data_IF_292471797230
#
_entry.id   IF_292471797230
#
_cell.length_a   1.000
_cell.length_b   1.000
_cell.length_c   1.000
_cell.angle_alpha   90.00
_cell.angle_beta   90.00
_cell.angle_gamma   90.00
#
_symmetry.space_group_name_H-M   'P 1'
#
loop_
_entity.id
_entity.type
_entity.pdbx_description
1 polymer ?
#
# COMPACT_ATOMS: atom_id res chain seq x y z
N UNK A 1 -9.74 -39.51 -33.74
CA UNK A 1 -10.48 -37.84 -33.67
C UNK A 1 -10.84 -37.28 -32.09
N UNK A 2 -10.90 -38.98 -31.16
CA UNK A 2 -11.53 -38.42 -29.48
C UNK A 2 -9.97 -38.60 -28.63
N UNK A 3 -8.62 -38.80 -28.86
CA UNK A 3 -7.38 -38.44 -28.51
C UNK A 3 -6.60 -36.90 -28.73
N UNK A 4 -7.39 -36.19 -29.85
CA UNK A 4 -6.80 -34.77 -30.13
C UNK A 4 -7.72 -34.28 -29.58
N UNK A 5 -8.97 -34.60 -28.52
CA UNK A 5 -9.73 -33.41 -27.96
C UNK A 5 -9.22 -33.81 -26.56
N UNK A 6 -9.17 -34.37 -26.18
CA UNK A 6 -8.55 -34.99 -24.24
C UNK A 6 -7.33 -33.95 -24.66
N UNK A 7 -6.00 -33.99 -25.18
CA UNK A 7 -4.54 -32.98 -25.15
C UNK A 7 -4.68 -31.86 -25.44
N UNK A 8 -6.28 -31.10 -25.81
CA UNK A 8 -6.20 -29.79 -25.46
C UNK A 8 -6.55 -29.06 -24.80
N UNK A 9 -7.24 -30.13 -23.86
CA UNK A 9 -8.35 -29.41 -22.96
C UNK A 9 -7.29 -29.50 -21.73
N UNK A 10 -6.47 -30.28 -21.68
CA UNK A 10 -5.07 -30.63 -20.83
C UNK A 10 -4.17 -29.41 -20.73
N UNK A 11 -4.02 -28.47 -21.92
CA UNK A 11 -3.11 -27.20 -22.10
C UNK A 11 -4.14 -26.30 -21.98
N UNK A 12 -4.92 -25.88 -21.26
CA UNK A 12 -5.90 -24.53 -21.02
C UNK A 12 -5.68 -24.41 -19.17
N UNK A 13 -5.17 -25.47 -18.71
CA UNK A 13 -5.31 -25.58 -16.95
C UNK A 13 -3.88 -24.50 -16.33
N UNK A 14 -2.73 -24.31 -17.48
CA UNK A 14 -1.44 -23.99 -17.11
C UNK A 14 -1.27 -22.43 -17.16
N UNK A 15 -2.45 -21.45 -17.58
CA UNK A 15 -2.20 -19.86 -17.83
C UNK A 15 -2.61 -19.37 -16.87
N UNK A 16 -2.58 -19.65 -15.21
CA UNK A 16 -3.47 -19.01 -14.50
C UNK A 16 -2.41 -18.26 -13.50
N UNK A 17 -1.40 -19.26 -13.27
CA UNK A 17 -0.52 -18.97 -11.80
C UNK A 17 0.93 -17.98 -12.16
N UNK A 18 0.50 -17.13 -12.44
CA UNK A 18 1.42 -15.94 -13.08
C UNK A 18 1.01 -14.77 -12.26
N UNK A 19 0.12 -14.18 -11.64
CA UNK A 19 -0.15 -13.27 -10.19
C UNK A 19 1.28 -13.33 -9.12
N UNK A 20 2.78 -12.92 -10.16
CA UNK A 20 3.62 -13.19 -9.24
C UNK A 20 3.16 -12.14 -8.02
N UNK A 21 3.36 -12.33 -6.70
CA UNK A 21 3.83 -11.82 -5.66
C UNK A 21 5.32 -11.11 -5.88
N UNK A 22 5.11 -10.01 -6.59
CA UNK A 22 6.49 -9.06 -6.16
C UNK A 22 6.88 -8.53 -5.32
N UNK A 23 7.99 -9.18 -4.75
CA UNK A 23 8.54 -8.77 -3.38
C UNK A 23 8.68 -7.61 -3.82
N UNK A 24 7.82 -6.35 -3.06
CA UNK A 24 7.83 -5.17 -3.14
C UNK A 24 8.58 -4.27 -2.39
N UNK A 25 10.02 -4.35 -2.09
CA UNK A 25 11.10 -3.14 -1.74
C UNK A 25 10.63 -2.04 -2.20
N UNK A 26 10.38 -1.64 -3.46
CA UNK A 26 9.65 -0.25 -3.46
C UNK A 26 8.30 0.25 -3.28
N UNK A 27 7.91 -0.65 -2.84
CA UNK A 27 6.74 0.03 -2.28
C UNK A 27 6.19 0.86 -1.20
N UNK A 28 7.56 0.64 -0.13
CA UNK A 28 8.01 0.62 1.57
C UNK A 28 8.34 2.13 1.37
N UNK A 29 8.69 2.85 0.15
CA UNK A 29 9.24 4.10 0.43
C UNK A 29 8.04 4.97 -0.15
N UNK A 30 7.14 4.57 -0.87
CA UNK A 30 6.09 5.26 -1.87
C UNK A 30 4.61 5.34 -0.29
N UNK A 31 4.90 4.21 0.30
CA UNK A 31 3.91 4.41 1.80
C UNK A 31 4.25 5.46 2.53
N UNK A 32 6.00 5.37 3.32
CA UNK A 32 6.18 6.16 4.00
C UNK A 32 6.00 7.43 3.55
N UNK A 33 6.32 7.77 2.29
CA UNK A 33 5.99 9.15 1.46
C UNK A 33 4.11 9.74 1.67
N UNK A 34 3.69 8.34 1.67
CA UNK A 34 2.36 8.87 1.75
C UNK A 34 1.82 8.88 3.00
N UNK A 35 2.43 8.80 3.73
CA UNK A 35 1.73 8.39 5.18
C UNK A 35 2.16 9.59 5.94
N UNK A 36 3.53 10.30 5.73
CA UNK A 36 4.23 11.20 5.99
C UNK A 36 2.87 12.58 5.52
N UNK A 37 2.87 12.54 4.04
CA UNK A 37 1.65 13.33 3.60
C UNK A 37 0.30 13.18 4.56
N UNK A 38 -0.18 11.96 4.92
CA UNK A 38 -1.75 12.17 5.70
C UNK A 38 -0.89 12.74 7.01
N UNK A 39 -0.26 12.57 7.65
CA UNK A 39 0.26 12.91 8.77
C UNK A 39 0.31 14.80 8.57
N UNK A 40 0.87 15.04 7.73
CA UNK A 40 0.94 16.64 7.95
C UNK A 40 -0.82 17.33 7.34
N UNK A 41 -1.64 16.44 6.45
CA UNK A 41 -2.98 16.92 6.46
C UNK A 41 -3.69 17.05 7.60
N UNK A 42 -3.05 15.69 8.67
CA UNK A 42 -3.85 16.16 9.84
C UNK A 42 -3.81 16.84 10.98
N UNK A 43 -2.43 17.39 10.52
CA UNK A 43 -1.84 18.36 11.73
C UNK A 43 -2.40 19.71 10.76
N UNK A 44 -2.90 19.94 9.69
CA UNK A 44 -3.18 21.29 9.38
C UNK A 44 -4.79 21.47 9.48
N UNK A 45 -5.21 20.48 9.35
CA UNK A 45 -7.11 20.34 9.66
C UNK A 45 -7.35 19.80 10.62
N UNK A 46 -7.94 20.10 11.62
CA UNK A 46 -8.75 20.54 12.83
C UNK A 46 -10.04 19.17 12.44
N UNK A 47 -10.65 19.76 11.39
CA UNK A 47 -11.96 18.96 11.21
C UNK A 47 -11.37 17.60 10.15
N UNK A 48 -11.97 16.85 11.32
CA UNK A 48 -11.68 15.42 10.59
C UNK A 48 -12.58 14.69 9.62
N UNK A 49 -13.85 15.55 9.79
CA UNK A 49 -14.25 15.02 8.19
C UNK A 49 -13.65 15.34 7.09
N UNK A 50 -13.08 16.77 7.20
CA UNK A 50 -12.16 17.58 5.70
C UNK A 50 -10.94 16.44 5.71
N UNK A 51 -10.53 16.42 6.85
CA UNK A 51 -9.03 15.88 6.70
C UNK A 51 -9.53 14.01 6.41
N UNK A 52 -10.65 13.51 6.55
CA UNK A 52 -10.21 12.35 5.88
C UNK A 52 -10.79 12.69 4.24
N UNK A 53 -11.22 13.12 4.46
CA UNK A 53 -11.59 13.56 2.53
C UNK A 53 -10.02 13.23 1.91
N UNK A 54 -9.41 14.74 2.07
CA UNK A 54 -8.34 14.67 2.09
C UNK A 54 -7.29 13.65 2.33
N UNK A 55 -6.59 12.62 3.00
CA UNK A 55 -6.31 11.39 3.47
C UNK A 55 -6.67 11.01 2.41
N UNK A 56 -8.38 10.08 2.14
CA UNK A 56 -8.56 9.46 0.93
C UNK A 56 -8.30 9.69 -0.53
N UNK A 57 -8.27 10.89 -0.59
CA UNK A 57 -8.11 11.31 -2.13
C UNK A 57 -6.57 10.85 -2.02
N UNK A 58 -5.60 11.55 -1.72
CA UNK A 58 -4.20 11.56 -1.22
C UNK A 58 -3.78 10.03 -1.91
N UNK A 59 -4.19 9.08 -0.53
CA UNK A 59 -4.07 7.71 -1.04
C UNK A 59 -4.46 6.97 -2.09
N UNK A 60 -5.28 7.48 -2.94
CA UNK A 60 -5.82 7.57 -3.98
C UNK A 60 -5.12 7.90 -5.70
N UNK A 61 -4.71 9.16 -5.26
CA UNK A 61 -3.75 10.03 -6.16
C UNK A 61 -2.38 9.06 -6.19
N UNK A 62 -1.92 8.17 -5.15
CA UNK A 62 -0.95 7.17 -5.35
C UNK A 62 -0.97 6.22 -5.85
N UNK A 63 -1.64 5.71 -6.48
CA UNK A 63 -2.52 4.56 -7.01
C UNK A 63 -2.73 3.56 -5.73
N UNK A 64 -3.28 4.12 -4.36
CA UNK A 64 -3.54 2.96 -3.64
C UNK A 64 -4.82 3.12 -3.55
N UNK A 65 -5.65 1.80 -3.42
CA UNK A 65 -7.31 1.57 -2.81
C UNK A 65 -7.03 1.67 -0.97
N UNK A 66 -8.21 1.82 -0.60
CA UNK A 66 -8.09 1.68 0.97
C UNK A 66 -7.66 0.48 1.18
N UNK A 67 -8.10 -0.16 1.05
CA UNK A 67 -7.49 -1.70 1.22
C UNK A 67 -6.57 -2.03 0.96
N UNK A 68 -5.74 -1.73 -0.14
CA UNK A 68 -4.17 -1.89 -0.38
C UNK A 68 -3.26 -1.27 0.72
N UNK A 69 -3.78 -0.19 0.77
CA UNK A 69 -3.21 0.85 1.66
C UNK A 69 -2.90 0.12 2.81
N UNK A 70 -4.12 -0.16 3.53
CA UNK A 70 -4.15 -0.99 4.86
C UNK A 70 -3.37 -2.18 5.00
N UNK A 71 -3.47 -3.00 4.16
CA UNK A 71 -2.29 -3.94 4.06
C UNK A 71 -1.24 -4.15 3.72
N UNK A 72 -0.71 -2.83 2.99
CA UNK A 72 0.31 -2.48 3.14
C UNK A 72 1.11 -2.03 4.90
N UNK A 73 0.22 -1.27 5.53
CA UNK A 73 0.63 -1.05 6.87
C UNK A 73 0.85 -2.23 7.47
N UNK A 74 -0.18 -3.16 7.57
CA UNK A 74 -0.05 -4.23 8.20
C UNK A 74 0.94 -5.06 7.97
N UNK A 75 1.34 -5.20 6.91
CA UNK A 75 3.01 -6.11 6.12
C UNK A 75 4.05 -5.51 6.49
N UNK A 76 4.02 -3.97 6.90
CA UNK A 76 5.16 -3.17 7.26
C UNK A 76 5.47 -3.46 8.90
N UNK A 77 4.25 -2.88 9.13
CA UNK A 77 3.81 -3.41 11.25
C UNK A 77 4.18 -4.70 11.32
N UNK A 78 4.27 -5.81 10.56
CA UNK A 78 5.01 -7.31 11.02
C UNK A 78 7.06 -6.81 11.30
N UNK A 79 7.56 -5.95 10.92
CA UNK A 79 8.67 -5.81 12.16
C UNK A 79 8.59 -4.69 12.64
N UNK A 80 8.22 -4.62 14.23
CA UNK A 80 7.43 -3.55 14.75
C UNK A 80 8.13 -2.38 14.89
N UNK A 81 9.78 -3.05 15.19
CA UNK A 81 10.98 -1.83 15.64
C UNK A 81 11.22 -1.03 14.97
N UNK A 82 11.54 -1.73 13.39
CA UNK A 82 11.75 -0.91 12.18
C UNK A 82 10.68 -0.13 11.95
N UNK A 83 9.33 -0.31 11.81
CA UNK A 83 8.66 0.58 11.88
C UNK A 83 8.26 1.18 12.52
N UNK A 84 8.36 0.95 13.85
CA UNK A 84 7.94 2.64 14.90
C UNK A 84 8.93 2.97 14.59
N UNK A 85 10.31 3.12 14.54
CA UNK A 85 11.52 3.78 14.14
C UNK A 85 11.24 4.81 13.60
N UNK A 86 10.64 4.36 11.82
CA UNK A 86 10.49 5.12 10.50
C UNK A 86 8.99 5.89 10.90
N UNK A 87 8.05 5.69 11.74
CA UNK A 87 7.14 6.60 11.82
C UNK A 87 6.76 7.22 12.73
N UNK A 88 8.08 6.80 13.85
CA UNK A 88 8.17 8.05 14.78
C UNK A 88 9.53 9.43 14.20
N UNK A 89 10.63 8.77 13.29
CA UNK A 89 11.14 10.01 12.36
C UNK A 89 10.15 10.59 11.59
N UNK A 90 9.13 9.76 10.72
CA UNK A 90 8.06 11.05 10.29
C UNK A 90 7.59 11.95 10.76
N UNK A 91 6.81 11.47 12.22
CA UNK A 91 6.75 12.22 12.81
C UNK A 91 7.12 13.83 13.42
N UNK A 92 8.09 12.94 14.09
CA UNK A 92 9.41 14.22 13.95
C UNK A 92 9.33 14.88 13.03
N UNK A 93 9.92 14.93 11.80
CA UNK A 93 9.81 15.52 10.56
C UNK A 93 8.76 16.38 10.48
N UNK A 94 7.28 16.12 10.66
CA UNK A 94 6.44 16.99 10.74
C UNK A 94 6.17 18.01 11.60
N UNK A 95 6.76 17.50 12.79
CA UNK A 95 6.56 18.79 14.37
C UNK A 95 7.75 19.55 13.81
N UNK A 96 9.09 19.35 13.28
CA UNK A 96 10.06 20.63 12.85
C UNK A 96 9.43 21.21 11.78
N UNK A 97 8.36 21.28 11.16
CA UNK A 97 8.00 22.13 10.20
C UNK A 97 6.91 23.23 10.82
N UNK A 98 6.77 22.95 12.22
CA UNK A 98 5.92 24.07 12.60
C UNK A 98 6.51 25.25 13.63
#
# INVERSE_FOLDING_TARGET
>A
MKKTILTILLLSVSVITLISCSSNKGNDDLFYDTYKEILIIREQDADTSTANKAVRQLIKDRGYSEQSFKDEFIRLSQEPNAFAKKIDSLRQVVNDMK
#
